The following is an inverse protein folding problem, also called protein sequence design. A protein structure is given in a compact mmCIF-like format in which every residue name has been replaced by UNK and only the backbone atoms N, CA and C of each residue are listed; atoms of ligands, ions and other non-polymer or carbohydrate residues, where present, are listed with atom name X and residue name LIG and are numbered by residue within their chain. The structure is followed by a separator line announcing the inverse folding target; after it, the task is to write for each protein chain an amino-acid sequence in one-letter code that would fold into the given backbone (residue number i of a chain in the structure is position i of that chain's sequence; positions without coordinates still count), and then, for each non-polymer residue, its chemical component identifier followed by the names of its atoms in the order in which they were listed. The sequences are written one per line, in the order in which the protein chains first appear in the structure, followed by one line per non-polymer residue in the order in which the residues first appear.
data_IF_158208953493
#
_entry.id   IF_158208953493
#
_cell.length_a   1.000
_cell.length_b   1.000
_cell.length_c   1.000
_cell.angle_alpha   90.00
_cell.angle_beta   90.00
_cell.angle_gamma   90.00
#
_symmetry.space_group_name_H-M   'P 1'
#
loop_
_entity.id
_entity.type
_entity.pdbx_description
1 polymer ?
#
# COMPACT_ATOMS: atom_id res chain seq x y z
N UNK A 1 -38.37 -14.29 -28.22
CA UNK A 1 -39.60 -13.39 -28.30
C UNK A 1 -40.05 -13.35 -30.42
N UNK A 2 -38.91 -14.22 -30.75
CA UNK A 2 -39.32 -14.63 -32.30
C UNK A 2 -39.43 -16.04 -32.96
N UNK A 3 -40.07 -16.90 -31.73
CA UNK A 3 -40.01 -18.28 -32.47
C UNK A 3 -41.55 -18.62 -32.32
N UNK A 4 -42.47 -17.88 -31.76
CA UNK A 4 -44.09 -18.30 -31.88
C UNK A 4 -45.02 -17.82 -33.07
N UNK A 5 -44.24 -16.70 -33.67
CA UNK A 5 -45.28 -15.87 -34.93
C UNK A 5 -44.75 -17.23 -36.27
N UNK A 6 -43.94 -18.26 -36.11
CA UNK A 6 -43.61 -18.83 -37.44
C UNK A 6 -44.80 -20.42 -37.43
N UNK A 7 -45.71 -20.24 -36.43
CA UNK A 7 -46.63 -21.16 -36.71
C UNK A 7 -47.87 -20.99 -37.17
N UNK A 8 -48.41 -19.40 -37.05
CA UNK A 8 -49.66 -19.59 -37.60
C UNK A 8 -49.75 -19.41 -39.21
N UNK A 9 -48.61 -19.25 -39.93
CA UNK A 9 -48.51 -19.52 -41.59
C UNK A 9 -48.48 -20.41 -42.18
N UNK A 10 -48.83 -21.67 -41.33
CA UNK A 10 -48.59 -22.96 -41.59
C UNK A 10 -50.01 -23.28 -42.23
N UNK A 11 -51.08 -23.23 -42.45
CA UNK A 11 -52.56 -24.09 -42.24
C UNK A 11 -53.31 -22.94 -43.64
N UNK A 12 -52.88 -22.14 -44.22
CA UNK A 12 -53.59 -21.78 -45.57
C UNK A 12 -53.34 -22.01 -47.03
N UNK A 13 -52.42 -22.99 -46.62
CA UNK A 13 -52.35 -23.97 -47.99
C UNK A 13 -52.44 -24.89 -48.27
N UNK A 14 -53.56 -25.60 -48.14
CA UNK A 14 -54.06 -26.73 -49.28
C UNK A 14 -55.45 -27.12 -49.56
N UNK A 15 -55.78 -26.91 -51.03
CA UNK A 15 -56.98 -26.61 -51.66
C UNK A 15 -57.33 -25.35 -52.16
N UNK A 16 -56.53 -24.66 -53.36
CA UNK A 16 -56.80 -24.17 -54.69
C UNK A 16 -57.13 -25.59 -55.57
N UNK A 17 -57.83 -24.81 -56.88
CA UNK A 17 -57.39 -26.28 -57.79
C UNK A 17 -58.71 -27.15 -58.07
N UNK A 18 -59.47 -27.32 -58.85
CA UNK A 18 -59.62 -27.22 -60.63
C UNK A 18 -61.32 -27.26 -60.96
N UNK A 19 -60.92 -26.37 -62.08
CA UNK A 19 -62.68 -25.53 -62.62
C UNK A 19 -63.36 -26.98 -63.03
N UNK A 20 -64.48 -26.72 -64.01
CA UNK A 20 -65.21 -27.66 -64.45
C UNK A 20 -64.83 -28.45 -65.89
N UNK A 21 -65.60 -30.05 -65.92
CA UNK A 21 -66.57 -30.06 -67.38
C UNK A 21 -67.90 -30.29 -67.38
N UNK A 22 -68.04 -30.03 -68.60
CA UNK A 22 -69.39 -30.30 -69.29
C UNK A 22 -69.94 -32.26 -69.03
N UNK A 23 -70.84 -32.31 -69.11
CA UNK A 23 -71.85 -33.60 -70.16
C UNK A 23 -73.64 -33.46 -69.76
N UNK A 24 -73.62 -33.40 -71.25
CA UNK A 24 -75.41 -33.57 -71.37
C UNK A 24 -75.80 -34.82 -70.36
N UNK A 25 -77.11 -35.24 -70.08
CA UNK A 25 -77.79 -34.91 -70.92
C UNK A 25 -79.29 -34.65 -69.58
N UNK A 26 -80.35 -34.15 -70.49
CA UNK A 26 -81.91 -33.62 -69.26
C UNK A 26 -82.61 -35.22 -70.12
N UNK A 27 -82.76 -36.09 -68.90
CA UNK A 27 -84.05 -36.89 -69.15
C UNK A 27 -84.71 -36.43 -67.60
N UNK A 28 -85.56 -35.89 -67.57
CA UNK A 28 -86.83 -35.50 -66.96
C UNK A 28 -87.94 -36.85 -66.27
N UNK A 29 -87.70 -36.88 -64.97
CA UNK A 29 -88.76 -37.22 -64.43
C UNK A 29 -89.51 -36.77 -62.62
N UNK A 30 -89.81 -35.98 -62.73
CA UNK A 30 -91.12 -35.81 -61.28
C UNK A 30 -90.32 -36.43 -59.81
N UNK A 31 -90.15 -35.30 -58.77
CA UNK A 31 -90.54 -34.78 -57.66
C UNK A 31 -91.17 -36.11 -56.93
N UNK A 32 -90.84 -36.06 -55.66
CA UNK A 32 -90.66 -35.87 -54.26
C UNK A 32 -90.72 -36.52 -53.46
N UNK A 33 -89.06 -37.21 -52.56
CA UNK A 33 -88.72 -37.11 -51.29
C UNK A 33 -87.56 -37.30 -50.54
N UNK A 34 -86.70 -37.29 -51.65
CA UNK A 34 -85.15 -37.36 -50.80
C UNK A 34 -85.02 -35.99 -50.74
N UNK A 35 -85.06 -34.95 -51.81
CA UNK A 35 -84.88 -33.59 -51.56
C UNK A 35 -85.16 -32.23 -50.06
N UNK A 36 -85.83 -33.07 -49.45
CA UNK A 36 -86.41 -32.54 -48.02
C UNK A 36 -85.65 -33.12 -46.85
N UNK A 37 -85.18 -34.99 -47.03
CA UNK A 37 -84.19 -34.79 -46.19
C UNK A 37 -83.12 -34.56 -46.22
N UNK A 38 -82.47 -34.24 -47.59
CA UNK A 38 -80.71 -33.79 -47.57
C UNK A 38 -80.97 -32.35 -47.00
N UNK A 39 -82.34 -31.00 -47.25
CA UNK A 39 -82.15 -29.85 -47.10
C UNK A 39 -82.19 -29.87 -45.26
N UNK A 40 -83.37 -30.83 -44.65
CA UNK A 40 -83.00 -30.63 -43.00
C UNK A 40 -82.35 -31.02 -42.52
N UNK A 41 -81.40 -31.93 -43.19
CA UNK A 41 -79.79 -32.19 -42.35
C UNK A 41 -78.78 -31.49 -42.76
N UNK A 42 -78.71 -30.88 -43.53
CA UNK A 42 -78.13 -29.18 -44.29
C UNK A 42 -78.68 -28.38 -43.22
N UNK A 43 -79.38 -28.23 -43.31
CA UNK A 43 -80.11 -27.26 -41.58
C UNK A 43 -79.60 -27.32 -40.53
N UNK A 44 -79.77 -28.73 -39.71
CA UNK A 44 -79.56 -29.23 -38.79
C UNK A 44 -78.07 -29.37 -38.20
N UNK A 45 -77.05 -29.54 -39.42
CA UNK A 45 -75.41 -29.29 -39.75
C UNK A 45 -74.95 -27.59 -39.54
N UNK A 46 -75.85 -26.77 -40.03
CA UNK A 46 -75.62 -25.16 -40.43
C UNK A 46 -76.10 -24.88 -38.74
N UNK A 47 -77.33 -25.41 -38.09
CA UNK A 47 -77.76 -25.21 -36.51
C UNK A 47 -76.29 -25.91 -35.57
N UNK A 48 -75.96 -26.66 -35.79
CA UNK A 48 -75.08 -27.58 -35.02
C UNK A 48 -73.59 -26.27 -35.06
N UNK A 49 -73.16 -26.24 -36.68
CA UNK A 49 -71.99 -25.23 -36.58
C UNK A 49 -72.34 -23.91 -36.01
N UNK A 50 -73.73 -23.51 -36.14
CA UNK A 50 -73.80 -21.83 -35.76
C UNK A 50 -73.46 -21.98 -34.30
N UNK A 51 -74.35 -23.37 -33.17
CA UNK A 51 -74.21 -23.63 -31.91
C UNK A 51 -72.21 -23.64 -31.36
N UNK A 52 -71.49 -24.08 -32.23
CA UNK A 52 -69.94 -24.48 -32.52
C UNK A 52 -69.13 -23.12 -31.82
N UNK A 53 -69.95 -22.31 -33.42
CA UNK A 53 -69.35 -21.39 -33.60
C UNK A 53 -69.45 -20.45 -32.37
N UNK A 54 -70.42 -20.30 -31.93
CA UNK A 54 -71.16 -19.00 -30.78
C UNK A 54 -69.89 -20.03 -29.62
N UNK A 55 -69.90 -20.88 -29.21
CA UNK A 55 -69.79 -21.65 -28.36
C UNK A 55 -68.03 -21.23 -27.99
N UNK A 56 -67.61 -21.51 -29.50
CA UNK A 56 -66.13 -21.01 -29.61
C UNK A 56 -65.92 -19.45 -29.44
N UNK A 57 -66.43 -18.68 -29.67
CA UNK A 57 -66.67 -17.44 -29.65
C UNK A 57 -66.76 -17.09 -28.14
N UNK A 58 -67.82 -17.19 -27.42
CA UNK A 58 -67.89 -17.29 -26.40
C UNK A 58 -66.63 -17.74 -25.28
N UNK A 59 -66.21 -18.69 -25.75
CA UNK A 59 -64.76 -18.96 -24.65
C UNK A 59 -63.54 -18.58 -25.03
N UNK A 60 -63.55 -17.90 -26.35
CA UNK A 60 -61.89 -17.46 -27.00
C UNK A 60 -62.54 -15.89 -26.11
N UNK A 61 -63.70 -15.20 -26.45
CA UNK A 61 -64.26 -14.11 -25.51
C UNK A 61 -63.58 -14.25 -24.12
N UNK A 62 -63.67 -15.41 -23.23
CA UNK A 62 -63.55 -15.60 -21.81
C UNK A 62 -61.55 -15.72 -21.44
N UNK A 63 -61.32 -16.45 -22.13
CA UNK A 63 -59.46 -17.07 -22.93
C UNK A 63 -59.07 -15.26 -22.95
N UNK A 64 -59.56 -14.45 -23.79
CA UNK A 64 -59.16 -12.91 -23.86
C UNK A 64 -59.37 -12.33 -22.73
N UNK A 65 -60.62 -12.20 -21.97
CA UNK A 65 -60.37 -11.69 -20.97
C UNK A 65 -59.69 -12.44 -19.59
N UNK A 66 -59.73 -13.76 -19.69
CA UNK A 66 -58.56 -14.23 -18.45
C UNK A 66 -56.66 -14.05 -19.37
N UNK A 67 -56.85 -13.44 -20.36
CA UNK A 67 -55.15 -13.34 -20.46
C UNK A 67 -54.73 -11.64 -20.17
N UNK A 68 -56.23 -10.43 -20.60
CA UNK A 68 -56.07 -9.32 -20.17
C UNK A 68 -55.70 -9.07 -18.61
N UNK A 69 -56.27 -9.89 -18.25
CA UNK A 69 -56.32 -9.73 -16.37
C UNK A 69 -55.13 -10.08 -16.16
N UNK A 70 -54.62 -10.96 -16.88
CA UNK A 70 -52.97 -11.78 -16.38
C UNK A 70 -51.71 -10.61 -16.90
N UNK A 71 -51.82 -10.12 -17.98
CA UNK A 71 -50.89 -9.37 -18.37
C UNK A 71 -51.22 -8.00 -17.47
N UNK A 72 -52.78 -7.28 -17.11
CA UNK A 72 -52.35 -6.91 -16.04
C UNK A 72 -51.72 -6.37 -14.59
N UNK A 73 -52.25 -7.65 -14.09
CA UNK A 73 -52.23 -8.18 -12.86
C UNK A 73 -50.24 -8.18 -13.21
N UNK A 74 -49.75 -8.96 -14.29
CA UNK A 74 -48.00 -8.74 -14.65
C UNK A 74 -47.47 -7.10 -14.33
N UNK A 75 -47.84 -6.52 -15.10
CA UNK A 75 -47.63 -5.17 -14.97
C UNK A 75 -47.69 -4.47 -14.09
N UNK A 76 -48.77 -4.43 -13.43
CA UNK A 76 -48.13 -3.91 -12.04
C UNK A 76 -47.72 -4.06 -10.98
N UNK A 77 -47.52 -5.94 -11.22
CA UNK A 77 -46.37 -6.43 -10.32
C UNK A 77 -45.10 -6.21 -10.26
N UNK A 78 -44.84 -5.84 -12.10
CA UNK A 78 -43.45 -5.25 -12.45
C UNK A 78 -43.24 -3.70 -11.97
N UNK A 79 -44.19 -2.88 -12.33
CA UNK A 79 -44.34 -1.59 -11.44
C UNK A 79 -43.85 -1.71 -9.65
N UNK A 80 -44.61 -2.39 -9.57
CA UNK A 80 -44.32 -2.64 -7.91
C UNK A 80 -43.26 -3.56 -7.59
N UNK A 81 -42.75 -3.99 -8.03
CA UNK A 81 -41.52 -4.41 -7.84
C UNK A 81 -40.38 -3.65 -8.64
N UNK A 82 -40.04 -2.43 -9.52
CA UNK A 82 -39.46 -1.15 -9.78
C UNK A 82 -39.27 -0.49 -8.67
N UNK A 83 -40.60 -0.33 -8.44
CA UNK A 83 -40.68 1.27 -7.30
C UNK A 83 -39.58 0.18 -6.09
N UNK A 84 -39.96 -1.01 -5.18
CA UNK A 84 -39.29 -1.48 -4.39
C UNK A 84 -37.62 -1.03 -4.91
N UNK A 85 -37.62 -1.97 -5.58
CA UNK A 85 -36.06 -1.70 -6.49
C UNK A 85 -35.18 -0.25 -5.86
N UNK A 86 -35.95 0.63 -6.85
CA UNK A 86 -35.71 2.13 -7.02
C UNK A 86 -35.36 2.55 -5.40
N UNK A 87 -36.25 2.30 -4.69
CA UNK A 87 -36.42 2.60 -3.28
C UNK A 87 -35.01 1.96 -1.98
N UNK A 88 -34.63 0.64 -2.55
CA UNK A 88 -33.44 -0.34 -2.17
C UNK A 88 -32.74 0.75 -2.39
N UNK A 89 -32.44 0.94 -3.91
CA UNK A 89 -30.99 1.18 -4.60
C UNK A 89 -31.10 2.93 -3.81
N UNK A 90 -31.34 3.70 -4.02
CA UNK A 90 -31.09 4.83 -3.29
C UNK A 90 -30.60 5.00 -1.61
N UNK A 91 -31.31 3.97 -0.63
CA UNK A 91 -31.28 4.14 0.29
C UNK A 91 -29.73 3.26 0.67
N UNK A 92 -29.20 2.25 -0.27
CA UNK A 92 -27.97 1.99 -0.43
C UNK A 92 -26.99 2.43 -1.10
N UNK A 93 -27.38 3.27 -1.42
CA UNK A 93 -26.37 4.15 -2.11
C UNK A 93 -26.25 5.38 -1.19
N UNK A 94 -27.00 6.07 -0.51
CA UNK A 94 -27.15 6.79 0.72
C UNK A 94 -25.98 5.83 1.67
N UNK A 95 -26.15 4.84 2.09
CA UNK A 95 -25.49 4.12 3.26
C UNK A 95 -23.69 4.23 2.67
N UNK A 96 -23.80 3.47 1.45
CA UNK A 96 -22.54 3.62 0.87
C UNK A 96 -21.78 4.94 0.78
N UNK A 97 -22.33 6.05 0.06
CA UNK A 97 -21.46 7.69 0.33
C UNK A 97 -21.35 7.53 1.69
N UNK A 98 -22.19 7.51 2.80
CA UNK A 98 -21.91 7.78 3.87
C UNK A 98 -20.30 7.07 5.02
N UNK A 99 -20.52 5.74 4.41
CA UNK A 99 -19.37 4.92 4.64
C UNK A 99 -18.38 4.89 4.32
N UNK A 100 -18.24 5.98 2.70
CA UNK A 100 -16.92 6.47 2.10
C UNK A 100 -16.76 7.41 2.46
N UNK A 101 -17.60 8.38 2.95
CA UNK A 101 -16.78 9.57 3.72
C UNK A 101 -16.24 9.83 4.95
N UNK A 102 -17.12 8.59 5.82
CA UNK A 102 -16.12 8.02 7.27
C UNK A 102 -14.79 7.72 6.76
N UNK A 103 -14.43 6.39 5.71
CA UNK A 103 -13.29 5.59 5.43
C UNK A 103 -12.70 6.80 5.18
N UNK A 104 -12.91 8.09 3.92
CA UNK A 104 -11.91 9.10 3.95
C UNK A 104 -11.39 9.66 4.94
N UNK A 105 -12.49 10.03 5.72
CA UNK A 105 -11.50 10.86 7.28
C UNK A 105 -10.81 9.96 7.91
N UNK A 106 -11.19 8.61 8.30
CA UNK A 106 -10.55 8.25 8.55
C UNK A 106 -9.01 8.03 8.22
N UNK A 107 -9.14 7.61 6.91
CA UNK A 107 -7.65 7.56 6.33
C UNK A 107 -6.66 9.00 6.43
N UNK A 108 -7.42 10.08 6.43
CA UNK A 108 -6.55 11.38 6.21
C UNK A 108 -6.48 11.69 7.74
N UNK A 109 -7.18 11.60 8.72
CA UNK A 109 -6.40 11.54 10.14
C UNK A 109 -5.35 10.30 10.52
N UNK A 110 -5.60 9.37 9.75
CA UNK A 110 -4.08 8.36 10.17
C UNK A 110 -3.01 8.78 9.35
N UNK A 111 -2.96 9.20 8.21
CA UNK A 111 -2.09 10.34 7.41
C UNK A 111 -1.33 11.40 8.03
N UNK A 112 -2.25 12.01 8.65
CA UNK A 112 -2.03 13.16 9.72
C UNK A 112 -1.12 13.11 10.67
N UNK A 113 -1.39 11.35 11.58
CA UNK A 113 -0.74 10.98 12.54
C UNK A 113 0.79 10.57 12.43
N UNK A 114 0.60 9.92 11.14
CA UNK A 114 2.12 9.08 10.74
C UNK A 114 2.98 10.50 10.35
N UNK A 115 1.91 11.79 9.94
CA UNK A 115 3.31 12.78 9.07
C UNK A 115 3.85 13.64 10.18
N UNK A 116 2.64 13.57 11.30
CA UNK A 116 3.19 14.63 12.32
C UNK A 116 4.28 14.05 12.78
N UNK A 117 4.29 12.70 13.27
CA UNK A 117 5.39 12.27 14.14
C UNK A 117 6.90 11.58 13.11
N UNK A 118 6.51 11.80 11.78
CA UNK A 118 7.72 11.37 10.64
C UNK A 118 8.86 12.13 10.89
N UNK A 119 8.31 13.35 11.98
CA UNK A 119 9.73 14.31 11.78
C UNK A 119 10.20 14.64 13.31
N UNK A 120 9.57 13.73 14.00
CA UNK A 120 9.83 13.95 15.41
C UNK A 120 11.63 12.48 15.12
N UNK A 121 10.70 11.14 14.41
CA UNK A 121 12.09 10.49 14.02
C UNK A 121 12.84 11.26 13.32
N UNK A 122 13.09 11.96 12.42
CA UNK A 122 14.57 12.61 11.83
C UNK A 122 15.23 13.20 12.66
N UNK A 123 14.31 14.39 13.30
CA UNK A 123 15.10 15.12 14.65
C UNK A 123 15.47 14.18 15.43
N UNK A 124 15.05 13.16 16.04
CA UNK A 124 15.78 12.00 16.93
C UNK A 124 16.95 10.81 16.19
N UNK A 125 17.21 11.17 14.89
CA UNK A 125 18.10 10.58 14.34
C UNK A 125 19.29 11.27 14.34
N UNK A 126 19.03 12.70 13.93
CA UNK A 126 19.98 13.03 13.47
C UNK A 126 20.58 14.57 15.15
N UNK A 127 20.06 13.95 16.33
CA UNK A 127 20.74 14.28 17.37
C UNK A 127 21.48 13.10 18.01
N UNK A 128 20.85 11.81 17.80
CA UNK A 128 21.93 10.76 17.82
C UNK A 128 23.24 10.99 16.93
N UNK A 129 22.93 11.56 15.74
CA UNK A 129 24.11 11.28 14.89
C UNK A 129 25.12 12.36 15.21
N UNK A 130 24.56 13.40 15.89
CA UNK A 130 25.30 14.35 16.13
C UNK A 130 25.96 14.32 17.85
N UNK A 131 25.40 13.63 18.73
CA UNK A 131 25.60 13.20 19.59
C UNK A 131 27.29 12.00 19.34
N UNK A 132 26.99 10.80 18.66
CA UNK A 132 28.17 10.22 18.25
C UNK A 132 29.32 10.88 17.63
N UNK A 133 28.85 11.54 16.82
CA UNK A 133 30.02 12.25 16.44
C UNK A 133 31.16 13.26 17.02
N UNK A 134 30.07 14.26 18.01
CA UNK A 134 30.98 14.56 19.23
C UNK A 134 31.79 13.46 20.54
N UNK A 135 31.11 12.42 20.26
CA UNK A 135 31.95 11.65 21.30
C UNK A 135 33.24 11.01 20.76
N UNK A 136 33.08 10.86 19.35
CA UNK A 136 34.42 10.45 18.43
C UNK A 136 35.10 11.65 18.45
N UNK A 137 34.54 13.09 18.12
CA UNK A 137 35.76 14.31 17.85
C UNK A 137 36.19 14.11 19.18
N UNK A 138 36.00 14.18 20.32
CA UNK A 138 37.06 13.99 21.55
C UNK A 138 38.06 12.82 21.87
N UNK A 139 37.31 11.72 21.42
CA UNK A 139 38.02 10.56 21.51
C UNK A 139 39.38 11.10 20.68
N UNK A 140 38.69 11.10 19.46
CA UNK A 140 39.79 11.51 18.44
C UNK A 140 40.93 12.52 18.97
N UNK A 141 40.39 13.35 19.50
CA UNK A 141 41.05 15.32 19.78
C UNK A 141 42.01 14.39 21.07
N UNK A 142 41.79 13.16 22.07
CA UNK A 142 42.21 13.07 23.02
C UNK A 142 43.47 11.80 22.80
N UNK A 143 43.29 10.99 21.71
CA UNK A 143 44.20 10.21 21.17
C UNK A 143 45.42 10.65 20.64
N UNK A 144 44.70 12.16 19.71
CA UNK A 144 46.20 12.64 18.81
C UNK A 144 47.17 13.58 19.73
N UNK A 145 46.16 13.70 21.22
CA UNK A 145 47.12 14.61 22.61
C UNK A 145 48.12 13.31 22.95
N UNK A 146 47.75 12.01 22.73
CA UNK A 146 48.27 11.51 23.56
C UNK A 146 49.71 10.64 22.60
N UNK A 147 49.22 11.01 20.95
CA UNK A 147 50.21 10.09 19.93
C UNK A 147 51.29 11.80 20.28
N UNK A 148 50.79 12.98 20.32
CA UNK A 148 51.75 13.72 20.04
C UNK A 148 52.88 14.34 21.11
N UNK A 149 52.28 13.51 22.99
CA UNK A 149 53.60 13.16 23.83
C UNK A 149 54.12 11.95 23.46
N UNK A 150 53.86 11.13 22.74
CA UNK A 150 54.83 9.72 22.34
C UNK A 150 56.01 10.56 21.31
N UNK A 151 55.56 11.61 20.08
CA UNK A 151 56.17 11.75 18.99
C UNK A 151 57.56 12.76 19.19
N UNK A 152 57.24 13.65 20.06
CA UNK A 152 57.96 14.69 20.16
C UNK A 152 59.04 13.95 21.04
N UNK A 153 59.27 13.36 22.46
CA UNK A 153 60.31 12.99 22.72
C UNK A 153 61.20 11.76 22.16
N UNK A 154 60.27 11.23 21.37
CA UNK A 154 61.49 10.17 20.30
C UNK A 154 61.94 11.56 19.23
N UNK A 155 61.20 12.62 18.69
CA UNK A 155 61.44 13.17 17.76
C UNK A 155 63.45 13.83 18.23
N UNK A 156 63.05 14.34 19.42
CA UNK A 156 64.06 15.42 20.52
C UNK A 156 65.54 13.94 20.81
N UNK A 157 65.04 12.97 21.01
CA UNK A 157 66.13 11.99 20.93
C UNK A 157 66.87 11.45 19.67
N UNK A 158 65.81 11.62 18.60
CA UNK A 158 66.76 11.82 17.06
C UNK A 158 67.37 12.89 16.34
N UNK A 159 67.28 13.81 17.22
CA UNK A 159 67.94 14.83 17.14
C UNK A 159 68.85 14.89 17.87
N UNK A 160 68.97 14.55 19.03
CA UNK A 160 70.43 14.73 19.85
C UNK A 160 71.18 13.78 19.73
N UNK A 161 70.46 12.63 19.02
CA UNK A 161 71.42 11.68 18.78
C UNK A 161 72.25 12.33 17.35
N UNK A 162 72.00 12.67 16.13
CA UNK A 162 72.25 13.45 15.36
C UNK A 162 73.23 14.96 15.87
N UNK A 163 72.78 15.68 16.50
CA UNK A 163 73.44 16.47 17.04
C UNK A 163 75.14 16.36 17.77
N UNK A 164 74.95 14.87 18.56
CA UNK A 164 76.43 14.87 19.32
C UNK A 164 77.16 14.18 18.25
N UNK A 165 77.03 13.86 16.77
CA UNK A 165 78.15 14.00 15.97
C UNK A 165 78.94 15.22 15.36
N UNK A 166 77.90 16.00 15.54
CA UNK A 166 78.61 17.34 15.05
C UNK A 166 79.34 17.78 15.99
N UNK A 167 78.62 18.16 17.21
CA UNK A 167 79.61 19.13 18.25
C UNK A 167 80.77 18.22 18.96
N UNK A 168 81.18 16.84 18.48
CA UNK A 168 82.42 15.98 18.61
C UNK A 168 83.34 16.47 16.96
N UNK A 169 82.68 16.63 16.19
CA UNK A 169 83.00 17.66 15.19
C UNK A 169 83.35 18.34 15.25
N UNK A 170 82.66 19.17 15.79
CA UNK A 170 83.30 21.03 16.34
C UNK A 170 84.42 20.64 17.15
N UNK A 171 84.18 19.82 18.32
CA UNK A 171 85.86 20.51 19.30
C UNK A 171 87.20 20.19 18.86
N UNK A 172 86.58 18.90 17.92
CA UNK A 172 88.06 18.22 16.98
C UNK A 172 88.92 19.61 16.33
N UNK A 173 88.24 20.23 15.71
CA UNK A 173 88.33 21.51 14.96
C UNK A 173 88.82 22.57 15.73
N UNK A 174 89.05 22.43 16.87
CA UNK A 174 89.20 23.11 17.92
C UNK A 174 90.60 23.28 18.27
N UNK A 175 91.43 24.41 17.88
CA UNK A 175 93.57 24.25 17.95
C UNK A 175 92.94 24.57 19.86
N UNK A 176 93.81 24.09 20.43
CA UNK A 176 94.85 23.97 21.25
C UNK A 176 93.65 23.77 22.90
N UNK A 177 92.45 23.78 22.84
CA UNK A 177 91.49 23.57 23.80
C UNK A 177 90.22 22.42 23.90
N UNK A 178 90.55 21.27 22.74
CA UNK A 178 89.78 20.32 22.79
C UNK A 178 89.09 19.62 24.01
N UNK A 179 90.26 19.04 25.20
CA UNK A 179 90.30 18.39 25.90
C UNK A 179 88.73 19.22 26.88
N UNK A 180 89.31 20.49 27.08
CA UNK A 180 88.00 21.13 27.33
C UNK A 180 86.85 21.16 26.79
N UNK A 181 86.60 21.73 25.68
CA UNK A 181 86.00 21.61 24.85
C UNK A 181 84.78 20.29 24.81
N UNK A 182 85.66 19.13 24.71
CA UNK A 182 84.87 18.20 24.74
C UNK A 182 84.14 17.85 26.44
N UNK A 183 84.83 18.12 27.22
CA UNK A 183 84.77 17.82 28.55
C UNK A 183 83.21 18.70 28.61
N UNK A 184 83.32 20.12 28.65
CA UNK A 184 82.34 20.99 28.54
C UNK A 184 80.82 20.43 27.93
N UNK A 185 81.54 19.95 26.46
CA UNK A 185 80.32 19.28 25.40
C UNK A 185 79.83 17.84 26.04
N UNK A 186 80.10 17.40 26.55
CA UNK A 186 80.09 15.86 27.02
C UNK A 186 79.00 16.20 28.52
N UNK A 187 79.68 17.27 29.19
CA UNK A 187 78.49 17.47 30.70
C UNK A 187 77.30 17.69 29.68
N UNK A 188 77.23 19.11 29.07
CA UNK A 188 75.85 19.07 28.84
C UNK A 188 74.99 18.49 27.80
N UNK A 189 75.65 17.03 26.91
CA UNK A 189 75.32 16.17 26.33
C UNK A 189 74.72 15.05 27.68
N UNK A 190 74.87 15.26 28.77
CA UNK A 190 74.97 13.80 29.55
C UNK A 190 73.33 14.66 30.16
N UNK A 191 73.66 15.56 30.80
CA UNK A 191 72.28 16.48 31.13
C UNK A 191 71.27 16.65 29.93
N UNK A 192 70.96 16.63 29.11
CA UNK A 192 70.20 16.35 28.14
C UNK A 192 69.60 15.10 27.62
N UNK A 193 71.00 14.18 27.70
CA UNK A 193 70.61 12.87 27.68
C UNK A 193 69.66 12.80 28.89
N UNK A 194 70.06 12.56 29.73
CA UNK A 194 68.70 12.37 31.03
C UNK A 194 67.98 13.00 30.74
N UNK A 195 67.79 14.30 30.76
CA UNK A 195 66.28 14.86 30.47
C UNK A 195 65.40 14.47 29.47
N UNK A 196 65.98 13.74 28.21
CA UNK A 196 65.08 12.98 27.11
C UNK A 196 64.92 11.34 27.75
N UNK A 197 65.88 10.86 28.16
CA UNK A 197 65.00 9.55 28.88
C UNK A 197 64.54 9.85 29.75
N UNK A 198 64.66 10.73 31.02
CA UNK A 198 63.22 10.91 32.00
C UNK A 198 61.48 10.65 31.34
N UNK A 199 61.84 11.77 29.83
CA UNK A 199 60.39 12.05 29.27
C UNK A 199 60.21 10.50 28.67
N UNK A 200 60.89 9.76 27.88
CA UNK A 200 60.87 8.72 27.51
C UNK A 200 60.56 7.85 28.29
N UNK A 201 60.86 7.76 29.93
CA UNK A 201 60.58 6.46 30.77
C UNK A 201 59.25 6.56 31.64
N UNK A 202 58.59 7.81 31.63
CA UNK A 202 57.55 8.55 31.78
C UNK A 202 56.18 7.82 30.67
N UNK A 203 56.67 8.04 29.43
CA UNK A 203 55.60 7.91 28.10
C UNK A 203 54.54 6.51 28.41
N UNK A 204 55.48 5.24 28.57
CA UNK A 204 55.19 4.17 28.63
C UNK A 204 53.83 3.54 29.58
N UNK A 205 55.02 4.43 31.23
CA UNK A 205 53.67 4.43 31.98
C UNK A 205 52.25 4.59 32.15
N UNK A 206 51.94 5.67 31.33
CA UNK A 206 51.10 6.39 31.38
C UNK A 206 50.04 5.85 29.95
N UNK A 207 50.75 6.27 29.13
CA UNK A 207 49.88 5.78 27.79
C UNK A 207 48.76 4.82 27.64
N UNK A 208 49.30 3.86 27.79
CA UNK A 208 47.99 2.03 27.73
C UNK A 208 46.76 2.99 28.71
N UNK A 209 47.21 3.56 29.85
CA UNK A 209 46.06 3.59 31.04
C UNK A 209 45.02 4.44 30.18
N UNK A 210 45.86 5.49 29.79
CA UNK A 210 45.32 6.80 29.25
C UNK A 210 44.23 6.48 28.10
N UNK A 211 44.87 5.53 26.89
CA UNK A 211 44.24 4.87 25.71
C UNK A 211 43.51 4.25 26.13
N UNK A 212 42.87 3.31 27.02
CA UNK A 212 42.10 2.77 28.35
C UNK A 212 41.09 3.43 28.46
N UNK A 213 41.85 4.68 29.08
CA UNK A 213 40.27 5.57 29.99
C UNK A 213 40.02 6.19 28.53
N UNK A 214 40.38 6.66 27.72
CA UNK A 214 39.71 7.18 26.23
C UNK A 214 38.54 6.63 25.91
N UNK A 215 39.17 5.34 25.45
CA UNK A 215 38.23 4.57 24.67
C UNK A 215 36.78 4.01 25.94
N UNK A 216 37.02 4.07 27.19
CA UNK A 216 36.01 3.63 28.00
C UNK A 216 35.16 5.13 27.62
N UNK A 217 36.03 6.05 28.13
CA UNK A 217 35.01 7.27 28.05
C UNK A 217 33.78 7.48 27.00
N UNK A 218 34.70 7.24 25.88
CA UNK A 218 34.18 7.17 24.26
C UNK A 218 32.63 5.96 24.50
N UNK A 219 33.35 4.60 24.40
CA UNK A 219 31.95 3.93 24.64
C UNK A 219 31.03 4.20 25.89
N UNK A 220 31.14 4.67 26.67
CA UNK A 220 29.97 5.35 27.66
C UNK A 220 29.27 6.31 27.54
N UNK A 221 29.91 7.42 26.45
CA UNK A 221 29.23 8.34 25.50
C UNK A 221 28.54 8.02 24.51
N UNK A 222 28.54 6.71 23.65
CA UNK A 222 28.43 6.07 22.71
C UNK A 222 27.16 5.09 23.57
N UNK A 223 26.99 4.47 24.57
CA UNK A 223 26.31 3.76 25.16
C UNK A 223 24.85 5.14 25.94
N UNK A 224 25.38 6.55 26.26
CA UNK A 224 24.33 6.98 26.93
C UNK A 224 23.38 7.91 25.51
N UNK A 225 24.06 8.08 24.10
CA UNK A 225 23.42 8.47 22.99
C UNK A 225 22.52 7.36 22.33
N UNK A 226 23.25 6.10 22.91
CA UNK A 226 22.31 4.90 22.31
C UNK A 226 20.72 5.02 23.42
N UNK A 227 21.08 5.07 24.64
CA UNK A 227 20.00 4.71 25.47
C UNK A 227 19.12 6.15 25.34
N UNK A 228 19.58 7.61 25.06
CA UNK A 228 18.57 8.35 24.55
C UNK A 228 17.95 8.29 23.12
N UNK A 229 18.33 8.13 22.49
CA UNK A 229 17.82 7.69 21.05
C UNK A 229 16.80 6.31 21.49
N UNK A 230 17.29 5.73 21.92
CA UNK A 230 16.00 4.69 22.31
C UNK A 230 14.87 5.14 23.20
N UNK A 231 14.92 6.27 23.96
CA UNK A 231 13.95 6.97 24.93
C UNK A 231 13.38 7.61 24.22
N UNK A 232 13.71 8.27 23.23
CA UNK A 232 12.83 9.48 22.17
C UNK A 232 11.86 8.67 21.52
N UNK A 233 12.83 7.61 20.51
CA UNK A 233 11.97 6.52 20.10
C UNK A 233 10.65 5.56 20.34
N UNK A 234 11.28 5.50 21.51
CA UNK A 234 9.63 4.93 22.94
C UNK A 234 8.57 5.95 23.16
N UNK A 235 8.96 7.12 23.48
CA UNK A 235 7.94 8.11 23.44
C UNK A 235 7.21 8.68 21.93
N UNK A 236 8.23 8.78 21.02
CA UNK A 236 7.57 8.88 19.52
C UNK A 236 6.08 7.30 19.14
N UNK A 237 6.68 6.37 19.58
CA UNK A 237 6.14 5.07 19.36
C UNK A 237 4.76 5.25 20.44
N UNK A 238 4.55 5.98 21.55
CA UNK A 238 3.49 5.63 22.25
C UNK A 238 2.66 6.92 22.02
N UNK A 239 3.39 8.38 21.40
CA UNK A 239 2.56 9.35 21.12
C UNK A 239 1.66 9.32 19.69
N UNK A 240 2.68 8.30 18.52
CA UNK A 240 2.00 7.72 17.47
C UNK A 240 1.02 6.40 17.55
N UNK A 241 0.67 5.83 19.12
CA UNK A 241 -0.16 4.70 19.05
C UNK A 241 -1.31 5.39 19.82
N UNK A 242 -1.07 6.54 20.71
CA UNK A 242 -2.40 7.84 21.40
C UNK A 242 -2.78 7.92 20.42
N UNK A 243 -2.03 8.70 19.38
CA UNK A 243 -2.95 8.99 18.42
C UNK A 243 -4.07 8.38 17.38
N UNK A 244 -3.27 7.33 17.07
CA UNK A 244 -4.11 6.24 16.61
C UNK A 244 -5.23 5.67 16.93
N UNK A 245 -4.94 5.27 18.49
CA UNK A 245 -6.20 4.58 19.34
C UNK A 245 -6.95 5.85 19.23
N UNK A 246 -6.25 6.99 19.04
CA UNK A 246 -7.78 8.46 19.64
C UNK A 246 -8.74 8.33 18.09
N UNK A 247 -8.02 8.20 17.39
CA UNK A 247 -8.68 8.24 15.59
C UNK A 247 -9.62 6.65 15.58
N UNK A 248 -9.15 5.67 16.04
CA UNK A 248 -10.14 4.27 15.71
C UNK A 248 -11.35 4.24 17.02
N UNK A 249 -11.12 4.94 17.86
CA UNK A 249 -12.21 5.52 19.30
C UNK A 249 -13.54 6.01 18.44
N UNK A 250 -12.96 7.22 17.59
CA UNK A 250 -14.28 8.22 17.46
C UNK A 250 -14.92 7.68 16.05
N UNK A 251 -14.53 6.45 15.55
CA UNK A 251 -15.00 5.80 14.39
C UNK A 251 -15.38 4.09 15.05
N UNK A 252 -15.04 4.14 16.04
CA UNK A 252 -15.60 2.95 16.70
C UNK A 252 -17.19 2.86 17.15
N UNK A 253 -17.59 4.33 17.30
CA UNK A 253 -19.05 4.87 17.79
C UNK A 253 -19.94 4.89 16.25
#
# INVERSE_FOLDING_TARGET
MLTFLKHAKRLEHHYLIKGPPNSRTRKSFVHDDTSKGVNDEIKSVQEILRKVKLKTESKMHHVNKMFSKATENVNDAIKKSNKILSEKLDRNEKVVSDIMKKVTSQSTQLKDCIDKYKGDVYNARNDFSHEIKDCNKNAIIALEGIKSNCEVPIKEAQEFKANVKHLLKQCLQTKGATTKCLTDKMNEMVTRYNEIFEKLNEIPKNTDSLVLKNIKDMTDCHQEAHRKLQKNLQEIVEKTEKCVSTIKARFST
#
